data_IF_464020582428
#
_entry.id   IF_464020582428
#
_cell.length_a   1.000
_cell.length_b   1.000
_cell.length_c   1.000
_cell.angle_alpha   90.00
_cell.angle_beta   90.00
_cell.angle_gamma   90.00
#
_symmetry.space_group_name_H-M   'P 1'
#
loop_
_entity.id
_entity.type
_entity.pdbx_description
1 polymer ?
#
# COMPACT_ATOMS: atom_id res chain seq x y z
N UNK A 1 -67.06 -17.71 48.06
CA UNK A 1 -66.74 -17.06 46.19
C UNK A 1 -65.18 -16.58 46.10
N UNK A 2 -64.97 -17.36 44.63
CA UNK A 2 -64.10 -17.86 43.89
C UNK A 2 -62.88 -17.43 44.79
N UNK A 3 -61.66 -18.23 44.49
CA UNK A 3 -60.15 -17.95 44.82
C UNK A 3 -59.74 -17.61 42.94
N UNK A 4 -59.08 -17.32 42.67
CA UNK A 4 -57.65 -17.12 41.47
C UNK A 4 -56.60 -16.27 41.41
N UNK A 5 -55.59 -16.52 41.55
CA UNK A 5 -54.43 -15.46 40.90
C UNK A 5 -54.18 -15.81 39.51
N UNK A 6 -53.64 -14.98 38.75
CA UNK A 6 -52.46 -15.16 38.30
C UNK A 6 -51.26 -13.83 38.04
N UNK A 7 -50.09 -14.50 37.91
CA UNK A 7 -49.18 -13.76 37.56
C UNK A 7 -49.32 -13.05 36.50
N UNK A 8 -48.45 -11.94 36.26
CA UNK A 8 -47.72 -11.41 34.78
C UNK A 8 -46.83 -10.77 34.98
N UNK A 9 -45.46 -11.24 35.00
CA UNK A 9 -45.31 -11.18 33.75
C UNK A 9 -43.76 -10.59 33.48
N UNK A 10 -42.28 -10.09 34.09
CA UNK A 10 -41.40 -9.36 33.82
C UNK A 10 -41.54 -10.18 32.36
N UNK A 11 -41.02 -8.93 31.18
CA UNK A 11 -40.57 -9.26 29.83
C UNK A 11 -40.63 -7.82 29.21
N UNK A 12 -39.59 -6.85 29.70
CA UNK A 12 -38.77 -5.64 28.56
C UNK A 12 -38.09 -6.40 27.93
N UNK A 13 -38.24 -6.47 26.63
CA UNK A 13 -37.14 -7.04 25.73
C UNK A 13 -35.76 -6.34 25.92
N UNK A 14 -34.76 -7.05 25.66
CA UNK A 14 -33.52 -6.78 25.28
C UNK A 14 -33.74 -6.53 23.50
N UNK A 15 -33.28 -5.33 22.94
CA UNK A 15 -33.64 -5.28 21.86
C UNK A 15 -32.75 -3.88 21.56
N UNK A 16 -30.98 -3.57 21.84
CA UNK A 16 -30.30 -3.04 21.62
C UNK A 16 -29.32 -3.81 21.03
N UNK A 17 -28.07 -3.59 19.61
CA UNK A 17 -26.75 -3.51 19.57
C UNK A 17 -26.81 -4.87 18.24
N UNK A 18 -27.63 -4.97 17.16
CA UNK A 18 -26.68 -5.68 16.64
C UNK A 18 -26.23 -4.50 15.14
N UNK A 19 -24.80 -4.27 15.64
CA UNK A 19 -24.24 -3.46 14.70
C UNK A 19 -23.59 -4.52 14.17
N UNK A 20 -23.52 -5.14 13.31
CA UNK A 20 -23.21 -6.48 12.46
C UNK A 20 -22.20 -5.63 11.40
N UNK A 21 -21.16 -5.84 11.45
CA UNK A 21 -20.38 -5.53 10.80
C UNK A 21 -20.53 -4.78 8.66
N UNK A 22 -21.11 -3.98 8.96
CA UNK A 22 -21.05 -3.02 7.88
C UNK A 22 -19.74 -3.07 6.86
N UNK A 23 -19.16 -4.04 5.95
CA UNK A 23 -18.15 -3.91 5.41
C UNK A 23 -17.87 -2.58 5.21
N UNK A 24 -16.51 -2.10 5.35
CA UNK A 24 -16.00 -0.70 4.84
C UNK A 24 -16.19 -1.13 3.41
N UNK A 25 -16.36 0.28 2.69
CA UNK A 25 -16.57 0.25 1.60
C UNK A 25 -15.14 0.74 0.73
N UNK A 26 -14.49 0.02 -0.56
CA UNK A 26 -13.40 -0.31 -0.85
C UNK A 26 -12.84 1.56 -0.91
N UNK A 27 -11.56 1.94 -0.47
CA UNK A 27 -11.16 3.09 -1.23
C UNK A 27 -11.33 3.34 -2.36
N UNK A 28 -10.92 4.76 -2.69
CA UNK A 28 -11.23 5.08 -4.57
C UNK A 28 -9.67 4.42 -4.98
N UNK A 29 -9.77 4.39 -6.36
CA UNK A 29 -8.57 4.00 -6.88
C UNK A 29 -7.71 5.21 -7.19
N UNK A 30 -8.19 6.72 -7.19
CA UNK A 30 -7.39 7.58 -7.42
C UNK A 30 -6.50 7.55 -5.65
N UNK A 31 -6.91 7.24 -4.75
CA UNK A 31 -6.98 7.39 -3.32
C UNK A 31 -5.28 6.28 -3.28
N UNK A 32 -5.89 5.05 -3.40
CA UNK A 32 -4.78 4.06 -3.56
C UNK A 32 -3.46 4.55 -4.21
N UNK A 33 -4.11 5.11 -5.68
CA UNK A 33 -3.39 5.40 -6.41
C UNK A 33 -1.97 6.16 -5.66
N UNK A 34 -2.82 7.54 -5.55
CA UNK A 34 -2.05 8.90 -4.76
C UNK A 34 -1.08 8.07 -3.66
N UNK A 35 -1.80 7.48 -3.21
CA UNK A 35 -0.58 6.80 -1.69
C UNK A 35 0.59 6.10 -2.06
N UNK A 36 0.13 4.91 -2.78
CA UNK A 36 1.59 4.14 -3.36
C UNK A 36 2.17 5.38 -4.08
N UNK A 37 2.01 6.44 -4.89
CA UNK A 37 2.64 6.94 -5.62
C UNK A 37 3.19 7.82 -4.48
N UNK A 38 2.69 8.10 -3.46
CA UNK A 38 3.33 8.98 -2.34
C UNK A 38 4.38 8.41 -1.40
N UNK A 39 4.23 6.88 -1.11
CA UNK A 39 5.06 5.96 -1.12
C UNK A 39 6.46 6.04 -1.39
N UNK A 40 6.26 5.84 -2.86
CA UNK A 40 7.58 5.71 -3.76
C UNK A 40 8.38 7.22 -3.62
N UNK A 41 7.53 8.02 -3.73
CA UNK A 41 8.04 9.49 -3.16
C UNK A 41 8.48 9.72 -2.02
N UNK A 42 8.60 9.24 -0.74
CA UNK A 42 9.08 9.35 0.79
C UNK A 42 10.92 8.07 0.22
N UNK A 43 10.68 7.27 -0.64
CA UNK A 43 12.23 6.51 -1.25
C UNK A 43 13.07 7.25 -1.66
N UNK A 44 12.39 8.33 -3.21
CA UNK A 44 13.14 9.45 -3.36
C UNK A 44 13.36 10.43 -2.78
N UNK A 45 12.93 10.92 -1.50
CA UNK A 45 13.03 11.88 -0.77
C UNK A 45 14.79 11.47 0.00
N UNK A 46 14.58 10.39 -0.08
CA UNK A 46 15.82 9.98 0.75
C UNK A 46 17.01 9.70 -0.11
N UNK A 47 17.05 10.03 -1.15
CA UNK A 47 18.40 9.63 -2.53
C UNK A 47 18.73 11.26 -2.89
N UNK A 48 19.95 11.42 -3.20
CA UNK A 48 20.61 12.72 -3.65
C UNK A 48 19.47 13.51 -4.60
N UNK A 49 19.43 15.15 -4.06
CA UNK A 49 18.48 16.10 -4.97
C UNK A 49 19.03 15.69 -6.06
N UNK A 50 18.08 16.36 -7.58
CA UNK A 50 18.42 16.43 -8.75
C UNK A 50 18.81 15.23 -9.63
N UNK A 51 18.01 13.99 -9.11
CA UNK A 51 18.26 12.78 -9.81
C UNK A 51 17.35 12.44 -10.95
N UNK A 52 17.59 11.97 -12.04
CA UNK A 52 16.52 11.61 -13.24
C UNK A 52 15.84 10.74 -12.68
N UNK A 53 14.42 10.94 -12.53
CA UNK A 53 13.45 9.84 -11.96
C UNK A 53 12.52 9.91 -13.45
N UNK A 54 12.34 8.44 -13.70
CA UNK A 54 12.02 8.06 -15.23
C UNK A 54 10.13 7.27 -14.18
N UNK A 55 9.43 8.24 -14.23
CA UNK A 55 8.24 7.36 -14.07
C UNK A 55 6.93 6.60 -15.22
N UNK A 56 7.05 5.80 -14.51
CA UNK A 56 6.39 4.56 -15.51
C UNK A 56 4.84 4.10 -14.67
N UNK A 57 3.91 5.24 -14.13
CA UNK A 57 2.64 4.68 -14.32
C UNK A 57 1.78 3.57 -14.79
N UNK A 58 1.78 2.25 -14.48
CA UNK A 58 0.34 1.74 -15.01
C UNK A 58 -0.82 2.38 -14.70
N UNK A 59 -1.17 2.55 -16.12
CA UNK A 59 -2.56 3.49 -16.08
C UNK A 59 -3.66 2.95 -16.48
N UNK A 60 -3.69 1.57 -16.30
CA UNK A 60 -4.32 0.42 -15.92
C UNK A 60 -4.55 0.07 -15.27
N UNK A 61 -5.79 0.07 -14.08
CA UNK A 61 -6.57 -0.82 -12.86
C UNK A 61 -6.21 -2.16 -13.22
N UNK A 62 -5.60 -3.23 -12.58
CA UNK A 62 -5.94 -4.56 -12.31
C UNK A 62 -6.54 -4.97 -11.92
N UNK A 63 -6.99 -6.67 -12.15
CA UNK A 63 -8.24 -6.43 -11.50
C UNK A 63 -7.46 -7.49 -9.72
N UNK A 64 -8.78 -7.09 -8.63
CA UNK A 64 -8.63 -7.40 -7.25
C UNK A 64 -9.92 -8.90 -7.21
N UNK A 65 -10.04 -9.51 -6.09
CA UNK A 65 -10.80 -10.30 -5.87
C UNK A 65 -12.44 -9.59 -5.95
N UNK A 66 -13.32 -10.05 -6.64
CA UNK A 66 -14.60 -9.68 -6.87
C UNK A 66 -14.60 -8.34 -7.76
N UNK A 67 -14.91 -7.36 -8.21
CA UNK A 67 -15.13 -6.01 -8.67
C UNK A 67 -14.32 -5.37 -8.51
N UNK A 68 -13.40 -5.56 -7.60
CA UNK A 68 -12.23 -4.53 -7.18
C UNK A 68 -10.98 -4.46 -8.13
N UNK A 69 -10.32 -3.27 -7.96
CA UNK A 69 -9.03 -3.33 -8.92
C UNK A 69 -7.98 -2.65 -8.13
N UNK A 70 -6.65 -2.71 -8.64
CA UNK A 70 -5.62 -1.69 -7.51
C UNK A 70 -4.68 -0.99 -8.44
N UNK A 71 -3.68 -0.56 -8.09
CA UNK A 71 -2.58 0.42 -8.68
C UNK A 71 -1.50 -0.13 -8.96
N UNK A 72 -0.77 0.00 -9.90
CA UNK A 72 0.86 -0.56 -9.71
C UNK A 72 1.65 0.80 -10.27
N UNK A 73 2.27 1.03 -9.86
CA UNK A 73 3.30 2.28 -10.31
C UNK A 73 5.04 1.70 -9.97
N UNK A 74 5.81 1.81 -11.49
CA UNK A 74 7.29 1.45 -11.37
C UNK A 74 7.40 3.22 -11.58
N UNK A 75 9.17 3.00 -10.92
CA UNK A 75 9.69 4.72 -11.39
C UNK A 75 11.24 4.09 -11.15
N UNK A 76 11.78 4.27 -12.13
CA UNK A 76 13.25 3.89 -12.18
C UNK A 76 14.28 5.47 -12.06
N UNK A 77 15.22 5.62 -11.07
CA UNK A 77 16.00 6.26 -10.89
C UNK A 77 17.06 6.18 -11.03
N UNK A 78 17.66 7.11 -11.96
CA UNK A 78 19.11 7.26 -12.35
C UNK A 78 20.10 7.72 -11.34
N UNK A 79 21.66 7.16 -10.74
CA UNK A 79 21.94 6.84 -9.88
C UNK A 79 23.56 7.69 -10.27
N UNK A 80 24.00 8.62 -9.36
CA UNK A 80 25.84 8.93 -9.69
C UNK A 80 26.29 7.89 -9.68
N UNK A 81 27.55 7.75 -10.78
CA UNK A 81 28.73 7.32 -10.46
C UNK A 81 29.03 6.63 -9.34
N UNK A 82 29.68 5.63 -8.76
CA UNK A 82 29.72 5.04 -7.68
C UNK A 82 29.17 5.13 -6.40
N UNK A 83 27.33 4.91 -6.65
CA UNK A 83 26.71 5.15 -5.63
C UNK A 83 26.51 3.99 -4.96
N UNK A 84 26.46 3.67 -3.52
CA UNK A 84 26.27 2.20 -2.87
C UNK A 84 24.86 1.82 -3.02
N UNK A 85 24.32 1.11 -3.52
CA UNK A 85 23.00 0.98 -3.73
C UNK A 85 22.91 -0.29 -2.35
N UNK A 86 23.96 -0.82 -2.02
CA UNK A 86 23.89 -1.60 -0.38
C UNK A 86 23.43 -1.12 0.36
N UNK A 87 24.71 0.26 0.49
CA UNK A 87 24.54 0.82 2.17
C UNK A 87 23.37 2.17 1.79
N UNK A 88 22.78 2.20 0.76
CA UNK A 88 21.18 3.01 0.49
C UNK A 88 20.22 1.76 1.11
N UNK A 89 20.27 0.92 0.43
CA UNK A 89 19.22 -0.68 1.09
C UNK A 89 19.25 -0.38 2.64
N UNK A 90 20.46 -0.94 3.05
CA UNK A 90 20.53 -1.32 4.70
C UNK A 90 20.01 0.03 5.31
N UNK A 91 20.09 0.96 4.62
CA UNK A 91 19.79 2.34 5.66
C UNK A 91 18.42 2.68 5.58
N UNK A 92 18.06 1.97 4.09
CA UNK A 92 16.67 2.73 3.99
C UNK A 92 15.29 2.46 5.09
N UNK A 93 15.19 1.45 5.59
CA UNK A 93 14.26 0.95 6.87
C UNK A 93 14.15 1.38 8.05
N UNK A 94 15.71 2.42 8.47
CA UNK A 94 15.45 3.54 9.45
C UNK A 94 15.05 4.78 8.70
N UNK A 95 15.93 5.53 7.92
CA UNK A 95 15.38 6.39 7.22
C UNK A 95 13.95 6.88 6.73
N UNK A 96 12.97 5.75 6.42
CA UNK A 96 11.58 5.41 6.54
C UNK A 96 10.86 6.14 7.47
N UNK A 97 10.96 5.50 8.37
CA UNK A 97 10.78 5.54 10.02
C UNK A 97 9.43 4.30 9.94
N UNK A 98 8.71 4.88 10.95
CA UNK A 98 7.23 3.69 11.12
C UNK A 98 6.08 3.55 10.80
N UNK A 99 6.61 4.21 9.41
CA UNK A 99 5.05 4.31 8.31
C UNK A 99 6.12 3.23 7.05
N UNK A 100 6.77 2.52 7.49
CA UNK A 100 7.20 1.84 6.77
C UNK A 100 7.50 0.32 7.56
N UNK A 101 7.07 -0.58 7.68
CA UNK A 101 6.94 -2.39 7.95
C UNK A 101 8.01 -3.11 6.89
N UNK A 102 9.37 -3.46 7.51
CA UNK A 102 9.75 -4.12 6.22
C UNK A 102 9.15 -5.66 6.02
N UNK A 103 9.30 -5.89 4.91
CA UNK A 103 8.39 -7.19 4.57
C UNK A 103 9.75 -8.39 4.89
N UNK A 104 9.86 -8.82 4.96
CA UNK A 104 10.44 -10.19 5.22
C UNK A 104 10.48 -11.06 3.99
N UNK A 105 11.64 -10.72 2.69
CA UNK A 105 11.87 -11.92 2.31
C UNK A 105 12.21 -13.23 2.47
N UNK A 106 12.11 -14.23 2.11
CA UNK A 106 12.94 -15.86 2.12
C UNK A 106 13.64 -15.61 1.06
N UNK A 107 13.39 -15.07 -0.48
CA UNK A 107 14.31 -15.14 -1.38
C UNK A 107 15.72 -14.24 -0.76
N UNK A 108 17.06 -14.80 -1.03
CA UNK A 108 18.49 -14.67 -1.77
C UNK A 108 18.59 -13.82 -2.92
N UNK A 109 18.32 -12.37 -2.95
CA UNK A 109 18.53 -12.25 -4.26
C UNK A 109 20.22 -11.45 -4.74
N UNK A 110 20.65 -11.75 -6.01
CA UNK A 110 22.14 -11.54 -6.29
C UNK A 110 22.30 -10.20 -6.23
N UNK A 111 21.58 -8.86 -5.75
CA UNK A 111 21.30 -7.57 -6.09
C UNK A 111 20.70 -6.70 -4.48
N UNK A 112 21.63 -5.82 -4.13
CA UNK A 112 20.62 -5.22 -3.23
C UNK A 112 18.95 -5.10 -3.28
N UNK A 113 18.29 -5.14 -1.91
CA UNK A 113 16.83 -4.89 -2.24
C UNK A 113 15.72 -5.29 -1.01
N UNK A 114 14.96 -4.31 -0.87
CA UNK A 114 14.12 -4.38 0.61
C UNK A 114 12.51 -3.85 -0.22
N UNK A 115 11.98 -4.49 0.75
CA UNK A 115 10.30 -4.69 0.66
C UNK A 115 9.85 -4.27 1.71
N UNK A 116 8.76 -3.40 1.36
CA UNK A 116 8.06 -2.62 2.84
C UNK A 116 6.32 -2.90 2.58
N UNK A 117 5.97 -2.93 3.79
CA UNK A 117 4.28 -2.49 3.63
C UNK A 117 4.17 -1.37 4.00
N UNK A 118 3.75 -0.48 3.47
CA UNK A 118 3.93 0.76 3.15
C UNK A 118 2.40 1.61 4.43
N UNK A 119 2.58 1.32 5.69
CA UNK A 119 1.48 1.48 6.52
C UNK A 119 0.42 2.71 6.78
N UNK A 120 1.37 3.81 6.07
CA UNK A 120 1.46 5.12 6.48
C UNK A 120 0.32 5.36 4.96
N UNK A 121 0.71 4.67 4.16
CA UNK A 121 0.28 5.10 2.93
C UNK A 121 -0.65 4.11 2.19
N UNK A 122 -2.01 3.62 3.24
CA UNK A 122 -2.98 2.60 2.67
C UNK A 122 -2.59 0.76 2.65
N UNK A 123 -1.47 0.84 3.38
CA UNK A 123 -0.66 -0.61 3.37
C UNK A 123 -0.36 -0.75 1.84
N UNK A 124 0.10 -0.33 0.84
CA UNK A 124 1.05 -0.23 -0.52
C UNK A 124 1.80 -1.29 -0.33
N UNK A 125 2.28 -2.62 -1.12
CA UNK A 125 3.27 -2.43 -1.12
C UNK A 125 4.50 -1.91 -1.79
N UNK A 126 5.70 -1.96 -1.34
CA UNK A 126 6.69 -1.28 -2.01
C UNK A 126 8.10 -1.30 -1.63
N UNK A 127 8.45 -2.25 -3.23
CA UNK A 127 9.99 -2.93 -3.55
C UNK A 127 10.48 -2.20 -3.89
N UNK A 128 11.84 -2.26 -3.07
CA UNK A 128 12.82 -0.87 -3.66
C UNK A 128 14.12 -2.02 -3.74
N UNK A 129 14.82 -1.48 -4.96
CA UNK A 129 16.06 -2.78 -5.49
C UNK A 129 17.25 -1.62 -6.36
N UNK A 130 18.34 -2.08 -6.00
CA UNK A 130 19.11 -1.17 -7.23
C UNK A 130 19.82 -2.27 -7.70
N UNK A 131 19.88 -1.88 -9.19
CA UNK A 131 19.99 -2.93 -10.74
C UNK A 131 21.01 -1.93 -10.96
N UNK A 132 21.61 -2.90 -11.87
CA UNK A 132 22.96 -2.70 -12.89
C UNK A 132 22.41 -2.85 -14.36
N UNK A 133 22.63 -1.80 -14.90
CA UNK A 133 22.02 -1.66 -16.46
C UNK A 133 23.12 -1.78 -17.16
N UNK A 134 23.36 -1.50 -18.33
CA UNK A 134 24.08 -1.44 -19.56
C UNK A 134 24.38 0.75 -19.61
N UNK A 135 23.38 1.42 -18.81
CA UNK A 135 23.85 2.75 -18.98
C UNK A 135 24.12 3.34 -17.67
N UNK A 136 24.11 1.87 -16.82
CA UNK A 136 24.59 2.65 -15.01
C UNK A 136 23.93 1.33 -13.84
N UNK A 137 24.15 2.36 -12.47
CA UNK A 137 23.71 1.82 -11.88
C UNK A 137 22.22 2.60 -11.52
N UNK A 138 20.73 2.30 -10.96
CA UNK A 138 19.59 2.94 -11.04
C UNK A 138 19.02 1.98 -9.55
N UNK A 139 17.96 2.98 -8.83
CA UNK A 139 17.24 2.82 -8.29
C UNK A 139 16.05 2.12 -9.05
N UNK A 140 15.51 0.90 -8.75
CA UNK A 140 13.92 0.59 -9.21
C UNK A 140 13.25 0.67 -8.05
N UNK A 141 11.92 1.02 -8.10
CA UNK A 141 10.79 1.30 -7.17
C UNK A 141 9.77 0.84 -7.59
N UNK A 142 9.24 -0.12 -7.16
CA UNK A 142 7.83 -0.94 -7.63
C UNK A 142 6.27 -0.75 -6.42
N UNK A 143 5.68 0.07 -6.56
CA UNK A 143 4.51 -0.64 -5.62
C UNK A 143 3.06 -1.16 -6.01
N UNK A 144 2.57 -1.28 -5.18
CA UNK A 144 1.26 -2.29 -5.47
C UNK A 144 0.41 -1.90 -4.54
N UNK A 145 -0.25 -1.43 -4.79
CA UNK A 145 -1.54 -0.24 -4.06
C UNK A 145 -2.69 -1.93 -3.27
N UNK A 146 -3.31 -2.01 -2.20
CA UNK A 146 -4.37 -2.22 -2.10
C UNK A 146 -5.73 -2.25 -3.01
N UNK A 147 -6.62 -3.51 -2.63
CA UNK A 147 -7.89 -3.17 -3.21
C UNK A 147 -8.37 -1.92 -3.63
N UNK A 148 -9.07 -1.61 -4.53
CA UNK A 148 -10.15 -0.39 -4.21
C UNK A 148 -10.98 -0.50 -4.96
N UNK A 149 -12.21 0.30 -5.28
CA UNK A 149 -13.46 0.38 -6.16
C UNK A 149 -12.86 1.13 -7.61
N UNK A 150 -13.50 0.41 -8.92
CA UNK A 150 -13.28 0.63 -10.21
C UNK A 150 -13.20 2.39 -10.29
N UNK A 151 -12.14 2.57 -11.33
CA UNK A 151 -12.36 4.40 -11.67
C UNK A 151 -13.51 4.81 -11.84
N UNK A 152 -14.21 5.96 -11.67
CA UNK A 152 -15.33 6.27 -12.42
C UNK A 152 -14.68 6.30 -13.61
N UNK A 153 -15.94 5.33 -14.44
CA UNK A 153 -15.54 5.95 -16.51
C UNK A 153 -15.98 7.14 -16.38
N UNK A 154 -14.63 7.74 -16.97
CA UNK A 154 -15.38 9.49 -18.01
C UNK A 154 -16.35 9.18 -18.15
N UNK A 155 -17.46 10.27 -18.27
CA UNK A 155 -18.58 10.55 -18.85
C UNK A 155 -18.17 10.45 -19.86
N UNK A 156 -19.24 10.00 -21.19
CA UNK A 156 -19.22 9.74 -22.45
C UNK A 156 -18.86 11.04 -22.98
#
# INVERSE_FOLDING_TARGET
MKATRPALALLAAAALTLTGCAPTPLPTYETVRSEAQSAMQRVVDELPTGLRVDKNPSDKPFGCSGDGVFYTGQWTIETPEGFDGQAFVDGLPAALGEDFVVEETRLKLSYPAVSFIATGYKNSTLDVSVLTRDEGVVVDLLSTSQCAQPPASPSP
#
